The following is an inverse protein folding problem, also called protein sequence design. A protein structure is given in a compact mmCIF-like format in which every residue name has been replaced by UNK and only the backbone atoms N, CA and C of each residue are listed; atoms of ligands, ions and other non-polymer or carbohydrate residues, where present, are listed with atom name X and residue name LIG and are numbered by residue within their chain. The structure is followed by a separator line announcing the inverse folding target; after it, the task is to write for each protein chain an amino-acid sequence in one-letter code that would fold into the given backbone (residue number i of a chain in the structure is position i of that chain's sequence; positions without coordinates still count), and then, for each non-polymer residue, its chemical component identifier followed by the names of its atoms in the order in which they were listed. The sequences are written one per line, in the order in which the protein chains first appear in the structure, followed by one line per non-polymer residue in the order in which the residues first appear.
data_IF_072695417585
#
_entry.id   IF_072695417585
#
_cell.length_a   1.000
_cell.length_b   1.000
_cell.length_c   1.000
_cell.angle_alpha   90.00
_cell.angle_beta   90.00
_cell.angle_gamma   90.00
#
_symmetry.space_group_name_H-M   'P 1'
#
loop_
_entity.id
_entity.type
_entity.pdbx_description
1 polymer ?
#
# COMPACT_ATOMS: atom_id res chain seq x y z
N UNK A 1 13.39 3.58 -9.75
CA UNK A 1 12.67 2.32 -8.85
C UNK A 1 12.03 1.66 -9.43
N UNK A 2 11.82 0.13 -9.96
CA UNK A 2 10.81 -0.37 -10.30
C UNK A 2 10.32 -1.78 -9.66
N UNK A 3 9.36 -2.03 -9.24
CA UNK A 3 8.32 -3.15 -8.70
C UNK A 3 8.85 -4.54 -9.48
N UNK A 4 9.62 -5.42 -8.57
CA UNK A 4 9.57 -6.93 -9.14
C UNK A 4 8.79 -7.34 -9.63
N UNK A 5 8.63 -8.25 -10.74
CA UNK A 5 7.77 -8.72 -11.01
C UNK A 5 7.15 -10.17 -10.00
N UNK A 6 8.41 -10.57 -9.46
CA UNK A 6 8.07 -11.29 -8.37
C UNK A 6 7.10 -10.92 -6.78
N UNK A 7 6.22 -12.04 -6.82
CA UNK A 7 5.56 -11.22 -5.92
C UNK A 7 4.73 -10.11 -5.71
N UNK A 8 4.40 -9.51 -7.01
CA UNK A 8 3.63 -8.79 -6.75
C UNK A 8 2.31 -9.27 -7.85
N UNK A 9 1.42 -8.31 -7.65
CA UNK A 9 0.01 -8.81 -8.06
C UNK A 9 -0.40 -7.55 -9.12
N UNK A 10 -1.20 -8.00 -10.18
CA UNK A 10 -1.64 -7.06 -11.05
C UNK A 10 -3.01 -6.73 -10.77
N UNK A 11 -3.82 -5.40 -11.52
CA UNK A 11 -4.98 -4.70 -10.69
C UNK A 11 -4.83 -3.56 -12.01
N UNK A 12 -6.07 -3.77 -12.39
CA UNK A 12 -6.82 -2.83 -13.92
C UNK A 12 -7.93 -1.77 -12.93
N UNK A 13 -7.69 -0.11 -12.72
CA UNK A 13 -7.89 0.76 -12.27
C UNK A 13 -8.43 1.76 -13.01
N UNK A 14 -9.47 1.68 -13.34
CA UNK A 14 -9.89 2.90 -14.45
C UNK A 14 -9.33 2.91 -15.77
N UNK A 15 -9.81 1.48 -16.35
CA UNK A 15 -8.62 1.44 -17.31
C UNK A 15 -7.20 0.91 -17.62
N UNK A 16 -6.53 1.81 -16.77
CA UNK A 16 -5.11 1.36 -16.65
C UNK A 16 -4.82 0.07 -15.72
N UNK A 17 -3.88 -0.34 -16.49
CA UNK A 17 -3.19 -1.84 -15.97
C UNK A 17 -2.04 -1.77 -14.86
N UNK A 18 -2.13 -1.58 -13.55
CA UNK A 18 -1.14 -1.51 -12.73
C UNK A 18 0.00 -3.07 -12.10
N UNK A 19 0.57 -2.80 -11.24
CA UNK A 19 1.29 -3.23 -10.75
C UNK A 19 1.37 -3.27 -9.22
N UNK A 20 0.96 -4.27 -8.09
CA UNK A 20 1.26 -4.11 -6.86
C UNK A 20 1.63 -5.02 -5.92
N UNK A 21 2.51 -4.19 -4.98
CA UNK A 21 3.18 -5.17 -3.75
C UNK A 21 3.47 -4.88 -2.53
N UNK A 22 2.78 -5.36 -1.91
CA UNK A 22 3.36 -5.65 0.02
C UNK A 22 4.72 -6.52 -0.05
N UNK A 23 5.29 -5.83 0.63
CA UNK A 23 7.03 -6.56 0.74
C UNK A 23 6.90 -8.06 1.36
N UNK A 24 7.62 -9.01 0.86
CA UNK A 24 7.19 -10.14 1.51
C UNK A 24 7.85 -10.23 2.53
N UNK A 25 9.18 -9.91 3.33
CA UNK A 25 9.91 -9.79 4.50
C UNK A 25 9.90 -8.53 4.85
N UNK A 26 10.28 -8.24 6.09
CA UNK A 26 9.66 -7.29 6.86
C UNK A 26 11.19 -5.94 6.92
N UNK A 27 11.23 -4.71 7.04
CA UNK A 27 12.11 -3.80 7.52
C UNK A 27 12.73 -4.81 8.81
N UNK A 28 13.75 -4.07 9.51
CA UNK A 28 14.10 -4.13 10.56
C UNK A 28 13.05 -3.68 11.32
N UNK A 29 13.28 -2.06 11.49
CA UNK A 29 11.66 -1.14 12.09
C UNK A 29 10.58 -2.00 11.96
N UNK A 30 9.47 -2.50 10.56
CA UNK A 30 8.79 -3.21 10.58
C UNK A 30 8.82 -4.09 11.30
N UNK A 31 9.82 -5.07 11.79
CA UNK A 31 9.26 -6.03 12.15
C UNK A 31 9.69 -6.31 13.43
N UNK A 32 9.97 -4.88 14.12
CA UNK A 32 9.75 -4.44 15.77
C UNK A 32 8.34 -3.44 15.43
N UNK A 33 7.85 -3.68 14.79
CA UNK A 33 6.78 -2.57 14.73
C UNK A 33 6.65 -1.23 14.73
N UNK A 34 7.68 -0.78 14.41
CA UNK A 34 8.54 0.57 14.48
C UNK A 34 7.95 1.57 12.81
N UNK A 35 7.73 0.31 12.12
CA UNK A 35 7.56 1.06 10.70
C UNK A 35 6.15 0.89 9.94
N UNK A 36 5.51 1.61 9.43
CA UNK A 36 4.13 1.14 9.35
C UNK A 36 4.28 0.44 8.22
N UNK A 37 3.16 -0.41 7.48
CA UNK A 37 3.16 -1.28 6.55
C UNK A 37 2.37 -0.83 5.55
N UNK A 38 3.19 -1.13 4.07
CA UNK A 38 3.50 -0.12 3.03
C UNK A 38 3.32 -0.99 2.14
N UNK A 39 2.90 -0.76 0.60
CA UNK A 39 2.73 -1.33 -0.16
C UNK A 39 2.78 0.12 -1.01
N UNK A 40 3.48 -0.90 -2.50
CA UNK A 40 4.49 0.04 -3.17
C UNK A 40 2.70 -0.33 -4.54
N UNK A 41 2.97 0.57 -5.54
CA UNK A 41 2.33 0.78 -7.09
C UNK A 41 3.10 1.40 -8.06
N UNK A 42 2.94 0.49 -9.13
CA UNK A 42 3.47 1.09 -10.37
C UNK A 42 2.29 0.67 -11.63
N UNK A 43 3.04 1.32 -12.79
CA UNK A 43 2.44 1.04 -13.94
C UNK A 43 2.83 -0.25 -14.57
N UNK A 44 2.14 -1.52 -14.91
CA UNK A 44 2.64 -2.97 -16.22
C UNK A 44 3.92 -2.21 -16.65
N UNK A 45 3.34 -1.76 -17.82
CA UNK A 45 4.43 -0.92 -19.09
C UNK A 45 3.89 0.18 -19.96
N UNK A 46 5.12 0.93 -19.75
CA UNK A 46 6.54 1.06 -19.06
C UNK A 46 6.27 1.32 -18.00
N UNK A 47 6.88 0.69 -16.96
CA UNK A 47 7.27 1.41 -15.49
C UNK A 47 6.87 2.64 -15.30
N UNK A 48 6.88 3.39 -14.71
CA UNK A 48 6.48 5.28 -14.55
C UNK A 48 7.07 5.43 -13.20
N UNK A 49 6.20 6.70 -12.52
CA UNK A 49 6.50 6.84 -11.01
C UNK A 49 6.20 6.08 -10.23
N UNK A 50 6.92 5.23 -9.04
CA UNK A 50 6.05 4.77 -8.33
C UNK A 50 5.10 5.40 -6.69
N UNK A 51 3.81 4.64 -6.63
CA UNK A 51 3.39 4.70 -5.19
C UNK A 51 3.83 4.05 -4.07
N UNK A 52 4.18 4.98 -3.49
CA UNK A 52 4.29 4.00 -1.89
C UNK A 52 3.20 4.48 -1.02
N UNK A 53 2.71 3.74 -1.01
CA UNK A 53 1.51 3.93 0.18
C UNK A 53 2.15 3.12 1.48
N UNK A 54 1.86 4.65 2.52
CA UNK A 54 1.88 3.98 3.99
C UNK A 54 0.63 3.76 4.73
N UNK A 55 0.59 2.88 5.05
CA UNK A 55 -1.09 2.72 6.58
C UNK A 55 -1.00 2.66 7.67
N UNK A 56 -1.46 3.19 8.54
CA UNK A 56 -1.26 3.60 10.01
C UNK A 56 -1.62 2.41 11.04
N UNK A 57 -1.26 1.26 10.32
CA UNK A 57 -0.76 0.16 11.20
C UNK A 57 0.26 -0.77 10.64
N UNK A 58 0.63 -1.72 11.38
CA UNK A 58 1.53 -2.56 11.39
C UNK A 58 2.00 -3.69 10.87
N UNK A 59 2.88 -4.60 10.60
CA UNK A 59 2.46 -5.63 9.11
C UNK A 59 2.28 -7.12 10.13
N UNK A 60 1.43 -7.76 9.45
CA UNK A 60 1.11 -8.64 10.18
C UNK A 60 1.87 -9.98 10.74
N UNK A 61 3.12 -9.59 9.93
CA UNK A 61 4.30 -10.74 10.62
C UNK A 61 4.97 -9.74 11.32
N UNK A 62 4.89 -8.62 11.80
CA UNK A 62 5.89 -8.11 12.58
C UNK A 62 5.67 -8.71 14.11
N UNK A 63 6.59 -8.45 14.90
CA UNK A 63 6.91 -9.63 16.22
C UNK A 63 6.42 -8.95 17.17
N UNK A 64 6.09 -7.69 17.30
CA UNK A 64 5.48 -7.11 18.52
C UNK A 64 3.89 -6.84 17.79
N UNK A 65 3.08 -7.66 18.41
CA UNK A 65 1.48 -7.36 18.58
C UNK A 65 1.09 -6.20 18.30
N UNK A 66 1.08 -5.91 17.10
CA UNK A 66 0.14 -4.32 17.25
C UNK A 66 -0.81 -4.55 16.39
N UNK A 67 -1.40 -3.18 15.96
CA UNK A 67 -3.16 -3.69 14.89
C UNK A 67 -2.22 -3.57 13.62
N UNK A 68 -2.94 -4.86 12.87
CA UNK A 68 -2.77 -4.83 11.61
C UNK A 68 -4.12 -5.20 10.83
N UNK A 69 -3.76 -4.73 9.14
CA UNK A 69 -4.42 -5.80 8.81
C UNK A 69 -3.97 -6.25 7.27
N UNK A 70 -5.35 -6.37 6.43
CA UNK A 70 -4.33 -7.12 5.21
C UNK A 70 -4.52 -6.46 3.75
N UNK A 71 -3.60 -5.88 3.20
CA UNK A 71 -3.89 -5.17 2.18
C UNK A 71 -5.04 -6.21 1.17
N UNK A 72 -6.28 -5.64 0.48
CA UNK A 72 -7.09 -5.91 -0.33
C UNK A 72 -6.76 -5.05 -1.69
N UNK A 73 -7.43 -6.14 -2.68
CA UNK A 73 -7.02 -5.53 -4.35
C UNK A 73 -8.41 -3.95 -3.95
N UNK A 74 -9.35 -3.99 -3.72
CA UNK A 74 -10.10 -2.77 -3.03
C UNK A 74 -9.90 -1.67 -2.64
N UNK A 75 -8.81 -1.53 -1.38
CA UNK A 75 -8.34 -0.68 -0.48
C UNK A 75 -6.98 -0.07 -1.97
N UNK A 76 -6.42 -0.89 -2.48
CA UNK A 76 -5.27 -0.98 -3.69
C UNK A 76 -5.53 0.29 -4.66
N UNK A 77 -7.13 -0.35 -4.80
CA UNK A 77 -7.88 0.54 -6.16
C UNK A 77 -8.06 1.97 -5.58
N UNK A 78 -8.65 1.83 -4.26
CA UNK A 78 -8.94 3.50 -3.97
C UNK A 78 -8.00 4.06 -3.51
N UNK A 79 -6.84 3.73 -3.10
CA UNK A 79 -5.49 4.54 -2.84
C UNK A 79 -5.29 5.15 -4.35
N UNK A 80 -4.90 3.93 -5.31
CA UNK A 80 -4.76 4.60 -6.45
C UNK A 80 -5.47 5.68 -6.57
N UNK A 81 -6.95 6.17 -6.98
CA UNK A 81 -7.57 6.96 -7.46
C UNK A 81 -7.41 8.02 -6.63
N UNK A 82 -7.43 8.42 -5.22
CA UNK A 82 -6.99 9.47 -4.06
C UNK A 82 -5.91 9.51 -4.71
N UNK A 83 -4.18 8.64 -5.44
CA UNK A 83 -3.29 9.53 -5.64
C UNK A 83 -3.47 10.30 -6.95
N UNK A 84 -3.87 9.65 -7.84
CA UNK A 84 -4.83 10.87 -8.59
C UNK A 84 -4.96 12.00 -8.26
N UNK A 85 -5.76 12.00 -7.65
CA UNK A 85 -6.70 13.52 -7.00
C UNK A 85 -5.73 14.36 -6.20
N UNK A 86 -4.41 13.35 -5.82
CA UNK A 86 -3.26 14.17 -4.77
C UNK A 86 -2.11 14.38 -5.76
N UNK A 87 -2.42 14.52 -7.44
CA UNK A 87 -1.55 14.81 -8.19
C UNK A 87 -0.53 13.77 -8.32
N UNK A 88 -0.45 12.40 -8.05
CA UNK A 88 -0.07 11.50 -8.58
C UNK A 88 0.40 10.99 -9.97
N UNK A 89 1.01 11.12 -10.68
CA UNK A 89 0.81 10.93 -12.06
C UNK A 89 1.82 9.65 -12.21
N UNK A 90 1.37 8.44 -12.58
CA UNK A 90 2.03 7.26 -12.88
C UNK A 90 2.90 7.25 -14.10
N UNK A 91 2.82 7.83 -15.27
CA UNK A 91 3.25 8.18 -16.34
C UNK A 91 4.58 9.17 -15.92
N UNK A 92 4.77 9.64 -15.41
CA UNK A 92 5.85 10.52 -15.10
C UNK A 92 7.32 10.13 -14.74
N UNK A 93 8.54 9.83 -14.64
CA UNK A 93 9.34 9.93 -14.66
C UNK A 93 10.16 10.44 -12.98
N UNK A 94 10.29 9.77 -11.84
CA UNK A 94 10.69 11.11 -10.90
C UNK A 94 10.70 9.82 -9.51
N UNK A 95 10.79 10.57 -7.95
CA UNK A 95 10.66 9.79 -7.03
C UNK A 95 9.35 9.63 -6.67
N UNK A 96 9.51 8.51 -5.42
CA UNK A 96 8.15 7.62 -5.02
C UNK A 96 7.38 9.24 -4.72
N UNK A 97 6.05 8.71 -4.96
CA UNK A 97 4.88 9.25 -4.49
C UNK A 97 4.60 8.36 -2.76
N UNK A 98 4.63 9.68 -2.03
CA UNK A 98 5.08 8.78 -1.04
C UNK A 98 3.63 9.34 0.28
N UNK A 99 2.41 8.94 -0.39
CA UNK A 99 0.56 9.21 0.69
C UNK A 99 1.33 8.52 2.32
N UNK A 100 1.11 9.08 2.92
CA UNK A 100 0.87 8.38 4.60
C UNK A 100 -0.85 8.36 4.51
N UNK A 101 -1.72 7.53 4.64
CA UNK A 101 -3.33 7.27 5.28
C UNK A 101 -3.28 7.41 6.31
N UNK A 102 -4.13 8.26 6.89
CA UNK A 102 -5.04 7.96 8.53
C UNK A 102 -6.32 7.16 8.55
N UNK A 103 -6.60 6.93 9.82
CA UNK A 103 -7.89 6.17 9.50
C UNK A 103 -8.72 6.76 9.24
N UNK A 104 -8.85 7.87 9.07
CA UNK A 104 -9.76 8.87 8.20
C UNK A 104 -9.60 8.89 6.83
N UNK A 105 -8.19 8.85 6.51
CA UNK A 105 -8.09 8.14 4.94
C UNK A 105 -8.90 6.94 4.63
N UNK A 106 -8.92 6.23 5.57
CA UNK A 106 -8.94 4.71 5.13
C UNK A 106 -10.51 4.38 4.91
N UNK A 107 -10.96 5.28 6.23
CA UNK A 107 -12.68 4.87 5.91
C UNK A 107 -13.23 5.43 5.17
N UNK A 108 -12.57 6.63 4.69
CA UNK A 108 -13.19 7.30 2.94
C UNK A 108 -12.87 6.63 2.09
N UNK A 109 -11.91 5.93 1.48
CA UNK A 109 -11.63 5.18 0.51
C UNK A 109 -12.16 4.13 0.81
N UNK A 110 -12.74 3.15 1.93
CA UNK A 110 -13.28 2.39 2.04
C UNK A 110 -15.17 2.24 2.04
N UNK A 111 -15.54 3.31 1.36
CA UNK A 111 -16.56 3.56 1.30
C UNK A 111 -17.51 4.15 2.67
N UNK A 112 -16.69 4.43 3.88
CA UNK A 112 -17.24 4.89 4.84
C UNK A 112 -17.27 3.51 5.66
N UNK A 113 -17.24 2.78 5.25
CA UNK A 113 -16.28 1.22 6.12
C UNK A 113 -15.32 1.55 6.83
N UNK A 114 -15.60 1.13 8.21
CA UNK A 114 -14.08 1.49 8.81
C UNK A 114 -13.39 0.57 8.49
N UNK A 115 -11.50 0.48 9.19
CA UNK A 115 -10.82 -0.59 8.89
C UNK A 115 -10.83 -1.32 9.88
N UNK A 116 -10.84 -2.68 9.47
CA UNK A 116 -10.86 -4.05 10.27
C UNK A 116 -9.51 -4.28 10.63
N UNK A 117 -9.35 -4.15 11.84
CA UNK A 117 -7.89 -4.42 12.23
C UNK A 117 -7.97 -5.64 13.03
N UNK A 118 -6.78 -6.53 12.74
CA UNK A 118 -7.03 -7.52 13.70
C UNK A 118 -5.38 -7.24 14.94
N UNK A 119 -5.59 -7.43 15.85
CA UNK A 119 -4.67 -7.60 16.47
C UNK A 119 -4.06 -9.08 16.94
N UNK A 120 -2.72 -9.25 16.19
CA UNK A 120 -1.96 -10.56 16.46
C UNK A 120 -1.70 -10.38 17.91
N UNK A 121 -2.42 -11.59 18.62
CA UNK A 121 -1.73 -12.05 19.57
C UNK A 121 -0.06 -12.50 19.79
N UNK A 122 0.99 -12.12 20.53
CA UNK A 122 2.00 -12.77 20.35
C UNK A 122 2.38 -14.28 20.10
N UNK A 123 2.59 -14.48 18.26
CA UNK A 123 2.74 -15.70 18.29
C UNK A 123 4.36 -16.11 18.51
#
# INVERSE_FOLDING_TARGET
MAIPKKGSRLITVDDIAYRWRVRHKPTYCQGNSWGPLTFAVELVDPPGRVLLVSLPCSRPDAWLGERTMAVRPALVAAAIRAAHERGWDPQHAGNAFEPSLTDDDLTNLMNGRPPAYEVPFMR
#
